data_IF_318545299345
#
_entry.id   IF_318545299345
#
_cell.length_a   1.000
_cell.length_b   1.000
_cell.length_c   1.000
_cell.angle_alpha   90.00
_cell.angle_beta   90.00
_cell.angle_gamma   90.00
#
_symmetry.space_group_name_H-M   'P 1'
#
loop_
_entity.id
_entity.type
_entity.pdbx_description
1 polymer ?
#
# COMPACT_ATOMS: atom_id res chain seq x y z
N UNK A 1 -6.70 -10.64 -13.79
CA UNK A 1 -7.44 -9.93 -13.04
C UNK A 1 -6.25 -8.87 -12.74
N UNK A 2 -6.43 -7.64 -12.90
CA UNK A 2 -5.53 -6.19 -12.74
C UNK A 2 -5.24 -6.56 -11.41
N UNK A 3 -3.68 -6.78 -10.96
CA UNK A 3 -3.59 -7.37 -9.41
C UNK A 3 -2.34 -6.49 -9.13
N UNK A 4 -2.26 -5.75 -8.36
CA UNK A 4 -0.93 -5.17 -7.42
C UNK A 4 -0.50 -6.38 -6.91
N UNK A 5 0.97 -6.82 -6.43
CA UNK A 5 1.70 -7.56 -5.80
C UNK A 5 0.61 -7.05 -4.16
N UNK A 6 0.65 -8.52 -3.71
CA UNK A 6 0.64 -8.13 -2.07
C UNK A 6 1.17 -7.99 -1.19
N UNK A 7 1.19 -7.37 -0.18
CA UNK A 7 2.05 -6.66 0.66
C UNK A 7 1.14 -6.26 1.87
N UNK A 8 1.67 -6.05 2.72
CA UNK A 8 1.67 -5.87 4.16
C UNK A 8 0.81 -5.01 4.52
N UNK A 9 1.76 -3.40 3.66
CA UNK A 9 0.99 -2.02 3.30
C UNK A 9 1.37 -1.94 2.42
N UNK A 10 1.09 -0.73 2.31
CA UNK A 10 1.57 -0.13 0.94
C UNK A 10 1.88 1.88 1.32
N UNK A 11 2.67 2.50 0.98
CA UNK A 11 2.87 3.83 0.78
C UNK A 11 2.04 4.56 -0.66
N UNK A 12 0.98 5.21 -0.09
CA UNK A 12 0.89 6.23 -1.47
C UNK A 12 0.76 7.42 -1.66
N UNK A 13 1.30 7.86 -2.67
CA UNK A 13 1.84 9.59 -3.07
C UNK A 13 1.06 9.97 -4.15
N UNK A 14 0.40 11.45 -4.29
CA UNK A 14 0.39 11.85 -5.45
C UNK A 14 1.66 11.85 -6.28
N UNK A 15 1.34 11.99 -7.67
CA UNK A 15 2.31 11.95 -8.72
C UNK A 15 1.62 12.59 -9.73
N UNK A 16 2.63 13.67 -10.61
CA UNK A 16 2.42 14.05 -11.80
C UNK A 16 3.84 13.99 -12.85
N UNK A 17 3.77 13.66 -13.67
CA UNK A 17 5.50 13.70 -14.76
C UNK A 17 4.78 15.08 -16.20
N UNK A 18 6.07 15.59 -16.42
CA UNK A 18 5.90 16.33 -17.83
C UNK A 18 6.46 15.51 -18.85
N UNK A 19 6.76 13.62 -18.54
CA UNK A 19 7.52 12.96 -19.45
C UNK A 19 6.36 12.21 -20.14
N UNK A 20 6.01 12.29 -21.12
CA UNK A 20 5.13 11.77 -22.06
C UNK A 20 4.80 10.19 -22.19
N UNK A 21 5.25 9.88 -20.59
CA UNK A 21 5.04 8.24 -20.21
C UNK A 21 3.50 7.80 -20.76
N UNK A 22 3.58 6.26 -20.84
CA UNK A 22 2.15 5.71 -20.60
C UNK A 22 2.16 4.66 -19.70
N UNK A 23 1.81 4.47 -18.56
CA UNK A 23 1.42 2.86 -17.55
C UNK A 23 0.58 2.09 -17.71
N UNK A 24 0.26 1.15 -17.18
CA UNK A 24 -0.59 0.35 -17.12
C UNK A 24 -1.27 0.68 -15.66
N UNK A 25 -2.11 0.88 -15.39
CA UNK A 25 -2.81 0.72 -13.74
C UNK A 25 -2.85 -0.75 -13.51
N UNK A 26 -2.27 -0.87 -12.44
CA UNK A 26 -2.28 -2.42 -12.03
C UNK A 26 -3.68 -2.87 -11.72
N UNK A 27 -4.37 -1.78 -11.35
CA UNK A 27 -5.68 -1.83 -10.21
C UNK A 27 -6.72 -2.10 -11.33
N UNK A 28 -6.74 -1.50 -12.47
CA UNK A 28 -7.74 -1.35 -13.64
C UNK A 28 -7.47 -2.47 -14.94
N UNK A 29 -6.49 -2.48 -15.43
CA UNK A 29 -5.47 -2.80 -16.32
C UNK A 29 -5.68 -1.69 -17.49
N UNK A 30 -6.46 -0.46 -17.41
CA UNK A 30 -6.39 0.36 -18.60
C UNK A 30 -5.04 1.51 -18.38
N UNK A 31 -4.85 2.37 -19.48
CA UNK A 31 -3.38 2.75 -19.75
C UNK A 31 -3.73 4.06 -18.75
N UNK A 32 -2.99 4.54 -18.24
CA UNK A 32 -2.39 5.76 -17.69
C UNK A 32 -1.70 6.67 -18.23
N UNK A 33 -1.88 7.87 -18.45
CA UNK A 33 -0.80 8.85 -19.32
C UNK A 33 -0.14 9.39 -18.11
N UNK A 34 1.35 9.46 -18.05
CA UNK A 34 1.75 9.88 -16.74
C UNK A 34 1.84 11.75 -17.02
N UNK A 35 1.24 12.28 -17.56
CA UNK A 35 0.97 13.70 -17.79
C UNK A 35 -0.44 14.21 -16.72
N UNK A 36 -1.34 13.03 -16.70
CA UNK A 36 -2.28 12.53 -15.95
C UNK A 36 -2.03 12.79 -14.29
N UNK A 37 -2.60 13.23 -13.54
CA UNK A 37 -2.50 13.25 -12.26
C UNK A 37 -2.90 12.20 -11.76
N UNK A 38 -1.95 11.16 -10.96
CA UNK A 38 -2.24 10.14 -10.63
C UNK A 38 -1.29 9.62 -8.74
N UNK A 39 -1.66 8.68 -8.82
CA UNK A 39 -1.21 8.13 -7.76
C UNK A 39 0.51 6.86 -8.00
N UNK A 40 1.52 7.40 -6.87
CA UNK A 40 2.67 5.96 -7.19
C UNK A 40 2.47 4.62 -5.73
N UNK A 41 2.06 3.90 -6.19
CA UNK A 41 1.57 3.10 -4.85
C UNK A 41 2.88 2.12 -4.76
N UNK A 42 3.37 2.22 -3.70
CA UNK A 42 4.90 1.66 -3.40
C UNK A 42 4.71 -0.02 -2.01
N UNK A 43 4.41 -0.84 -2.62
CA UNK A 43 4.46 -2.13 -1.56
C UNK A 43 5.65 -2.05 -0.45
N UNK A 44 5.07 -1.81 0.88
CA UNK A 44 6.71 -1.94 1.70
C UNK A 44 7.09 -0.56 1.85
N UNK A 45 6.60 0.11 1.02
CA UNK A 45 7.96 1.37 1.12
C UNK A 45 9.36 1.13 -0.20
N UNK A 46 8.94 0.14 -0.79
CA UNK A 46 10.49 -0.22 -1.58
C UNK A 46 9.99 0.57 -3.09
N UNK A 47 10.54 1.80 -3.10
CA UNK A 47 10.49 2.73 -4.36
C UNK A 47 11.29 1.96 -5.75
N UNK A 48 11.68 0.95 -5.97
CA UNK A 48 11.72 0.03 -6.45
C UNK A 48 10.76 -0.80 -6.94
N UNK A 49 9.91 -1.36 -6.43
CA UNK A 49 8.48 -1.88 -6.38
C UNK A 49 7.52 -1.09 -6.99
N UNK A 50 7.14 0.80 -7.24
CA UNK A 50 6.31 1.26 -7.25
C UNK A 50 6.08 0.78 -8.51
N UNK A 51 4.59 1.38 -8.48
CA UNK A 51 3.02 1.23 -9.44
C UNK A 51 2.60 2.81 -9.60
N UNK A 52 2.49 2.91 -10.97
CA UNK A 52 1.59 4.05 -11.35
C UNK A 52 0.46 3.60 -11.48
N UNK A 53 -0.71 4.38 -10.72
CA UNK A 53 -2.18 4.25 -10.78
C UNK A 53 -3.14 5.37 -10.85
N UNK A 54 -3.73 4.89 -11.28
CA UNK A 54 -5.05 6.51 -11.19
C UNK A 54 -5.41 6.68 -9.93
N UNK A 55 -5.52 7.86 -9.66
CA UNK A 55 -6.18 8.06 -8.43
C UNK A 55 -7.35 7.52 -7.79
N UNK A 56 -8.14 7.83 -8.48
CA UNK A 56 -9.49 7.09 -8.26
C UNK A 56 -9.57 5.55 -7.97
N UNK A 57 -8.75 4.91 -8.64
CA UNK A 57 -8.23 3.13 -8.64
C UNK A 57 -8.48 3.16 -7.30
N UNK A 58 -6.77 3.75 -7.42
CA UNK A 58 -6.30 3.40 -5.56
C UNK A 58 -7.29 4.09 -4.65
N UNK A 59 -8.25 5.36 -4.42
CA UNK A 59 -9.24 5.35 -3.69
C UNK A 59 -10.36 4.04 -3.73
N UNK A 60 -10.45 3.91 -4.35
CA UNK A 60 -11.69 2.94 -4.42
C UNK A 60 -10.96 1.67 -3.60
N UNK A 61 -9.37 1.10 -3.79
CA UNK A 61 -8.79 0.32 -3.42
C UNK A 61 -8.82 0.12 -1.80
N UNK A 62 -8.27 1.76 -1.48
CA UNK A 62 -8.08 1.58 -0.34
C UNK A 62 -9.51 1.57 0.77
N UNK A 63 -10.58 1.92 0.13
CA UNK A 63 -11.72 2.03 0.45
C UNK A 63 -12.22 0.50 0.69
N UNK A 64 -12.25 -0.13 -0.01
CA UNK A 64 -12.46 -2.07 0.02
C UNK A 64 -11.19 -2.65 1.16
N UNK A 65 -10.40 -1.80 1.32
CA UNK A 65 -9.03 -2.43 2.41
C UNK A 65 -8.56 -3.23 1.58
N UNK A 66 -7.86 -3.02 0.34
CA UNK A 66 -6.61 -3.93 -0.24
C UNK A 66 -5.51 -3.02 -0.04
N UNK A 67 -5.64 -1.49 0.28
CA UNK A 67 -3.96 -0.87 0.29
C UNK A 67 -4.02 -0.25 1.69
N UNK A 68 -4.03 -0.99 2.48
CA UNK A 68 -3.52 -0.68 3.93
C UNK A 68 -2.25 -0.05 4.43
N UNK A 69 -2.34 0.92 5.01
CA UNK A 69 -1.54 2.10 4.68
C UNK A 69 -0.56 1.59 6.19
N UNK A 70 0.72 1.67 6.41
CA UNK A 70 1.76 1.18 7.24
C UNK A 70 1.37 1.54 8.47
N UNK A 71 0.43 2.79 8.88
CA UNK A 71 0.36 3.01 10.55
C UNK A 71 -1.45 2.05 10.80
N UNK A 72 -2.16 1.53 9.90
CA UNK A 72 -2.87 1.17 9.97
C UNK A 72 -2.87 -0.77 10.29
N UNK A 73 -1.53 -1.45 9.37
CA UNK A 73 -1.08 -2.51 9.74
C UNK A 73 -0.70 -2.58 10.94
N UNK A 74 0.59 -1.45 11.22
CA UNK A 74 1.24 -1.44 12.66
C UNK A 74 0.31 -1.24 13.45
N UNK A 75 -1.05 -0.91 13.66
CA UNK A 75 -2.11 -0.53 14.54
C UNK A 75 -2.95 -2.70 14.86
N UNK A 76 -2.91 -3.02 13.40
CA UNK A 76 -3.58 -4.29 13.70
C UNK A 76 -2.64 -5.53 13.86
N UNK A 77 -0.99 -4.88 14.20
CA UNK A 77 -0.46 -5.98 15.05
C UNK A 77 -0.36 -6.35 16.33
N UNK A 78 -0.69 -7.73 16.88
CA UNK A 78 -0.85 -8.24 17.99
C UNK A 78 0.13 -7.41 18.69
N UNK A 79 -0.19 -6.82 20.09
CA UNK A 79 0.71 -6.48 20.98
C UNK A 79 0.75 -7.67 21.51
N UNK A 80 2.60 -7.90 21.71
CA UNK A 80 3.18 -9.03 22.22
C UNK A 80 2.63 -8.74 24.19
N UNK A 81 2.04 -9.37 24.65
CA UNK A 81 1.72 -9.90 25.45
C UNK A 81 2.92 -9.10 26.70
N UNK A 82 2.32 -8.04 27.22
CA UNK A 82 3.47 -7.50 28.40
C UNK A 82 4.20 -8.18 28.89
N UNK A 83 5.55 -7.96 29.95
CA UNK A 83 6.11 -8.72 30.37
C UNK A 83 5.95 -9.04 31.54
N UNK A 84 4.52 -8.53 32.26
CA UNK A 84 4.13 -8.65 33.24
C UNK A 84 3.14 -10.32 33.06
N UNK A 85 2.90 -10.85 31.82
CA UNK A 85 2.30 -11.80 31.77
C UNK A 85 3.25 -13.09 31.77
N UNK A 86 4.41 -12.27 31.60
CA UNK A 86 5.62 -13.26 31.29
C UNK A 86 6.22 -13.65 33.03
N UNK A 87 6.37 -12.87 33.55
CA UNK A 87 6.68 -12.78 34.61
C UNK A 87 5.47 -13.45 35.92
N UNK A 88 3.99 -13.90 35.14
CA UNK A 88 2.95 -14.54 36.01
C UNK A 88 3.38 -16.58 35.42
N UNK A 89 3.91 -16.17 34.75
CA UNK A 89 4.02 -17.81 34.31
C UNK A 89 5.18 -18.67 35.32
N UNK A 90 6.04 -17.90 35.75
CA UNK A 90 7.25 -18.38 36.24
C UNK A 90 6.57 -18.41 37.62
N UNK A 91 6.41 -20.26 38.21
CA UNK A 91 6.77 -20.65 39.35
C UNK A 91 7.91 -21.44 40.12
N UNK A 92 8.72 -21.18 40.67
CA UNK A 92 9.31 -22.03 41.08
C UNK A 92 9.59 -23.30 41.29
#
# INVERSE_FOLDING_TARGET
MPSIERADWYAIRRAQSTRPSTYTCPLCGRLLPAMSEHVLITPLGDGRRRRHAHTACAARARRAGRLPSRDEWRAAQPRSPGILARLKGWRP
#
